data_IF_778348649186
#
_entry.id   IF_778348649186
#
_cell.length_a   1.000
_cell.length_b   1.000
_cell.length_c   1.000
_cell.angle_alpha   90.00
_cell.angle_beta   90.00
_cell.angle_gamma   90.00
#
_symmetry.space_group_name_H-M   'P 1'
#
loop_
_entity.id
_entity.type
_entity.pdbx_description
1 polymer ?
#
# COMPACT_ATOMS: atom_id res chain seq x y z
N UNK A 1 1.31 -19.75 -28.15
CA UNK A 1 0.47 -20.32 -26.69
C UNK A 1 -0.76 -20.65 -27.63
N UNK A 2 -1.50 -21.66 -27.57
CA UNK A 2 -3.08 -22.10 -27.16
C UNK A 2 -3.56 -22.17 -26.13
N UNK A 3 -4.89 -23.10 -26.18
CA UNK A 3 -5.82 -23.05 -25.34
C UNK A 3 -4.50 -24.55 -24.41
N UNK A 4 -4.42 -25.55 -25.22
CA UNK A 4 -3.48 -26.26 -23.93
C UNK A 4 -2.41 -25.93 -23.51
N UNK A 5 -1.60 -25.37 -24.32
CA UNK A 5 -0.46 -24.61 -23.61
C UNK A 5 -0.65 -23.60 -22.45
N UNK A 6 -1.80 -22.71 -22.53
CA UNK A 6 -2.25 -21.99 -21.86
C UNK A 6 -2.68 -22.61 -20.55
N UNK A 7 -3.94 -23.54 -20.33
CA UNK A 7 -3.81 -24.44 -19.52
C UNK A 7 -2.73 -24.79 -18.76
N UNK A 8 -1.40 -25.50 -19.64
CA UNK A 8 -0.20 -25.95 -19.05
C UNK A 8 0.34 -24.77 -17.71
N UNK A 9 0.24 -23.41 -18.56
CA UNK A 9 1.23 -22.69 -18.08
C UNK A 9 0.48 -22.30 -17.04
N UNK A 10 -0.62 -21.27 -17.21
CA UNK A 10 -1.90 -21.22 -16.09
C UNK A 10 -1.21 -21.89 -14.46
N UNK A 11 -1.15 -23.11 -14.73
CA UNK A 11 -1.11 -24.22 -13.49
C UNK A 11 0.50 -23.76 -13.04
N UNK A 12 1.51 -23.81 -13.73
CA UNK A 12 2.56 -23.71 -13.68
C UNK A 12 3.14 -21.97 -13.25
N UNK A 13 1.94 -21.41 -13.07
CA UNK A 13 1.99 -19.74 -12.83
C UNK A 13 1.63 -19.66 -10.95
N UNK A 14 0.71 -20.64 -11.24
CA UNK A 14 -0.45 -20.69 -9.75
C UNK A 14 0.76 -21.01 -9.21
N UNK A 15 0.91 -22.39 -9.27
CA UNK A 15 2.22 -23.16 -8.28
C UNK A 15 3.45 -22.47 -8.34
N UNK A 16 3.89 -21.65 -8.77
CA UNK A 16 4.56 -20.55 -9.05
C UNK A 16 4.72 -19.59 -8.41
N UNK A 17 3.18 -19.06 -8.03
CA UNK A 17 2.86 -17.95 -6.59
C UNK A 17 3.08 -18.34 -5.48
N UNK A 18 2.00 -19.62 -5.65
CA UNK A 18 1.88 -20.00 -4.35
C UNK A 18 3.42 -20.79 -2.82
N UNK A 19 4.65 -21.05 -4.39
CA UNK A 19 5.80 -22.05 -3.79
C UNK A 19 6.62 -20.52 -3.84
N UNK A 20 6.74 -19.20 -4.14
CA UNK A 20 6.77 -17.82 -3.94
C UNK A 20 6.31 -17.27 -2.74
N UNK A 21 4.95 -17.32 -2.57
CA UNK A 21 4.45 -16.82 -0.90
C UNK A 21 4.85 -17.87 0.39
N UNK A 22 5.10 -19.34 0.03
CA UNK A 22 5.84 -20.05 1.04
C UNK A 22 6.82 -19.74 1.30
N UNK A 23 7.95 -19.41 0.54
CA UNK A 23 9.46 -19.03 0.56
C UNK A 23 9.75 -17.41 0.97
N UNK A 24 8.52 -16.49 0.59
CA UNK A 24 8.71 -15.13 0.86
C UNK A 24 9.55 -14.47 2.32
N UNK A 25 9.28 -15.33 3.36
CA UNK A 25 9.68 -14.90 4.61
C UNK A 25 11.41 -14.90 4.47
N UNK A 26 11.55 -16.11 3.66
CA UNK A 26 13.39 -16.11 3.05
C UNK A 26 14.18 -15.23 2.35
N UNK A 27 13.12 -14.26 1.53
CA UNK A 27 14.27 -13.65 0.17
C UNK A 27 14.02 -12.25 0.87
N UNK A 28 15.16 -11.50 0.50
CA UNK A 28 15.55 -10.16 0.76
C UNK A 28 14.11 -9.44 0.69
N UNK A 29 13.89 -8.66 1.81
CA UNK A 29 13.22 -7.71 1.67
C UNK A 29 13.08 -6.45 0.28
N UNK A 30 13.99 -5.60 0.63
CA UNK A 30 14.64 -4.62 -0.32
C UNK A 30 15.66 -5.11 -1.08
N UNK A 31 15.66 -4.65 -2.37
CA UNK A 31 16.70 -5.32 -2.90
C UNK A 31 18.22 -4.80 -3.67
N UNK A 32 19.20 -5.26 -3.91
CA UNK A 32 20.39 -5.15 -3.88
C UNK A 32 21.12 -4.54 -5.15
N UNK A 33 20.68 -2.97 -5.56
CA UNK A 33 20.77 -2.69 -7.19
C UNK A 33 20.39 -1.21 -6.68
N UNK A 34 21.47 -0.51 -8.08
CA UNK A 34 21.14 0.69 -8.05
C UNK A 34 20.44 0.86 -9.51
N UNK A 35 20.06 2.30 -9.35
CA UNK A 35 19.14 3.38 -10.59
C UNK A 35 19.71 2.84 -11.68
N UNK A 36 19.28 2.31 -12.36
CA UNK A 36 19.94 1.71 -13.90
C UNK A 36 20.29 0.56 -14.11
N UNK A 37 20.64 -0.29 -13.03
CA UNK A 37 21.33 -1.59 -12.79
C UNK A 37 20.32 -2.50 -13.88
N UNK A 38 19.47 -2.32 -14.48
CA UNK A 38 18.05 -3.54 -14.99
C UNK A 38 18.70 -3.54 -16.76
N UNK A 39 19.22 -2.15 -16.96
CA UNK A 39 19.13 -2.09 -18.28
C UNK A 39 20.82 -2.09 -19.38
N UNK A 40 21.85 -2.68 -18.59
CA UNK A 40 22.61 -3.97 -19.22
C UNK A 40 22.41 -5.31 -19.12
N UNK A 41 21.21 -5.51 -18.19
CA UNK A 41 20.75 -7.15 -18.38
C UNK A 41 19.77 -7.52 -19.67
N UNK A 42 19.11 -5.90 -20.18
CA UNK A 42 18.05 -6.54 -21.27
C UNK A 42 18.52 -6.12 -22.85
N UNK A 43 18.17 -6.26 -23.77
CA UNK A 43 18.43 -6.14 -24.80
C UNK A 43 17.87 -4.67 -25.38
N UNK A 44 18.81 -3.56 -26.12
CA UNK A 44 18.43 -2.38 -26.13
C UNK A 44 16.61 -1.82 -27.33
N UNK A 45 16.76 -3.67 -27.85
CA UNK A 45 15.91 -3.33 -29.03
C UNK A 45 14.55 -4.64 -28.51
N UNK A 46 13.70 -4.45 -28.66
CA UNK A 46 12.69 -5.83 -29.08
C UNK A 46 13.34 -6.61 -30.32
N UNK A 47 12.92 -8.37 -29.23
CA UNK A 47 12.96 -9.28 -30.39
C UNK A 47 12.63 -9.14 -31.63
N UNK A 48 13.26 -9.52 -33.03
CA UNK A 48 12.13 -9.38 -34.09
C UNK A 48 11.53 -10.92 -34.46
N UNK A 49 12.14 -12.52 -33.31
CA UNK A 49 11.04 -13.16 -33.80
C UNK A 49 10.97 -14.06 -32.18
N UNK A 50 9.66 -14.60 -31.99
CA UNK A 50 9.29 -14.73 -30.84
C UNK A 50 9.94 -15.91 -30.11
N UNK A 51 10.54 -15.75 -28.72
CA UNK A 51 11.20 -16.28 -28.01
C UNK A 51 10.19 -17.24 -26.83
N UNK A 52 10.55 -18.46 -26.37
CA UNK A 52 10.10 -19.10 -26.09
C UNK A 52 9.37 -18.94 -24.10
N UNK A 53 8.15 -19.61 -23.45
CA UNK A 53 7.92 -19.32 -22.38
C UNK A 53 8.94 -19.66 -21.24
N UNK A 54 9.71 -20.72 -21.80
CA UNK A 54 10.46 -20.96 -20.61
C UNK A 54 11.86 -20.17 -20.57
N UNK A 55 12.24 -19.56 -21.68
CA UNK A 55 13.23 -18.67 -21.86
C UNK A 55 12.85 -17.68 -21.37
N UNK A 56 11.72 -16.67 -21.43
CA UNK A 56 10.84 -15.51 -20.97
C UNK A 56 10.80 -16.18 -19.25
N UNK A 57 10.38 -16.77 -18.50
CA UNK A 57 10.34 -17.17 -17.04
C UNK A 57 11.49 -17.25 -16.99
N UNK A 58 13.01 -18.30 -17.19
CA UNK A 58 13.99 -17.78 -16.60
C UNK A 58 14.95 -16.65 -16.28
N UNK A 59 14.54 -15.51 -17.71
CA UNK A 59 14.70 -13.71 -17.48
C UNK A 59 14.05 -13.47 -16.32
N UNK A 60 13.03 -13.51 -16.37
CA UNK A 60 11.68 -13.19 -15.02
C UNK A 60 12.88 -13.16 -13.90
N UNK A 61 13.00 -14.68 -13.47
CA UNK A 61 13.68 -15.25 -12.08
C UNK A 61 14.97 -14.68 -12.04
N UNK A 62 15.79 -14.55 -13.25
CA UNK A 62 17.10 -13.83 -13.03
C UNK A 62 17.31 -12.73 -13.36
N UNK A 63 16.49 -12.04 -13.97
CA UNK A 63 16.71 -10.45 -14.54
C UNK A 63 15.90 -9.30 -13.19
N UNK A 64 14.50 -10.04 -13.31
CA UNK A 64 13.89 -8.96 -12.77
C UNK A 64 13.39 -9.19 -11.13
N UNK A 65 13.26 -10.27 -11.26
CA UNK A 65 13.06 -11.08 -8.87
C UNK A 65 14.20 -10.34 -8.66
N UNK A 66 15.70 -10.20 -8.74
CA UNK A 66 16.58 -9.87 -8.03
C UNK A 66 15.94 -8.35 -7.86
N UNK A 67 14.96 -8.07 -8.13
CA UNK A 67 15.32 -6.42 -8.43
C UNK A 67 13.70 -6.38 -7.41
N UNK A 68 13.39 -6.64 -7.16
CA UNK A 68 11.74 -6.99 -6.75
C UNK A 68 11.65 -6.69 -4.91
N UNK A 69 11.25 -5.27 -4.97
CA UNK A 69 11.12 -5.15 -3.33
C UNK A 69 9.67 -6.15 -3.07
N UNK A 70 9.87 -6.80 -1.90
CA UNK A 70 8.83 -7.67 -1.49
C UNK A 70 8.11 -7.36 -0.70
N UNK A 71 7.37 -6.59 -0.97
CA UNK A 71 6.01 -5.83 -0.59
C UNK A 71 5.67 -6.47 0.85
N UNK A 72 4.54 -8.13 0.29
CA UNK A 72 4.22 -8.86 0.93
C UNK A 72 5.07 -9.87 1.83
N UNK A 73 6.27 -9.24 1.78
CA UNK A 73 7.12 -9.98 3.05
C UNK A 73 6.66 -10.00 4.33
N UNK A 74 6.97 -10.76 5.59
CA UNK A 74 6.30 -10.54 6.90
C UNK A 74 7.63 -9.40 7.39
N UNK A 75 8.51 -9.13 7.17
CA UNK A 75 9.62 -7.59 7.09
C UNK A 75 9.56 -6.39 6.62
N UNK A 76 8.52 -6.41 5.77
CA UNK A 76 8.16 -5.38 5.27
C UNK A 76 7.33 -4.08 6.12
N UNK A 77 8.41 -3.45 6.65
CA UNK A 77 7.40 -2.77 7.32
C UNK A 77 7.22 -1.01 6.91
N UNK A 78 7.38 -0.43 5.71
CA UNK A 78 7.28 0.52 5.23
C UNK A 78 5.95 0.77 4.75
N UNK A 79 5.89 2.59 4.13
CA UNK A 79 4.99 2.69 3.40
C UNK A 79 3.20 2.59 3.89
N UNK A 80 2.11 1.82 3.17
CA UNK A 80 0.98 1.42 3.66
C UNK A 80 1.51 -0.19 2.96
N UNK A 81 1.44 -1.34 3.14
CA UNK A 81 1.15 -2.55 2.62
C UNK A 81 -0.02 -2.75 1.63
N UNK A 82 0.48 -3.39 0.60
CA UNK A 82 -0.91 -4.02 -0.18
C UNK A 82 -1.44 -5.36 0.26
N UNK A 83 -2.77 -4.96 0.46
CA UNK A 83 -3.63 -6.18 1.13
C UNK A 83 -4.23 -6.99 -0.02
N UNK A 84 -3.06 -8.37 -0.25
CA UNK A 84 -3.43 -9.32 -1.61
C UNK A 84 -3.84 -10.30 -0.54
N UNK A 85 -5.06 -11.46 -1.52
CA UNK A 85 -5.77 -12.62 -0.71
C UNK A 85 -5.77 -13.24 -2.43
N UNK A 86 -5.46 -14.64 -1.71
CA UNK A 86 -5.57 -15.71 -3.24
C UNK A 86 -7.35 -15.27 -3.45
N UNK A 87 -8.12 -15.11 -3.01
CA UNK A 87 -9.55 -14.80 -3.96
C UNK A 87 -9.49 -13.67 -4.77
N UNK A 88 -8.56 -12.79 -4.37
CA UNK A 88 -8.37 -11.58 -5.34
C UNK A 88 -7.67 -11.74 -6.23
N UNK A 89 -6.33 -12.60 -6.35
CA UNK A 89 -5.45 -12.66 -7.34
C UNK A 89 -6.58 -14.01 -8.38
N UNK A 90 -7.24 -14.91 -7.98
CA UNK A 90 -8.32 -16.08 -9.10
C UNK A 90 -9.07 -15.03 -9.52
N UNK A 91 -9.89 -13.64 -9.21
CA UNK A 91 -10.33 -12.79 -9.38
C UNK A 91 -9.95 -12.24 -10.58
N UNK A 92 -8.69 -11.68 -9.85
CA UNK A 92 -7.84 -11.08 -11.45
C UNK A 92 -7.29 -11.71 -12.47
N UNK A 93 -7.26 -13.36 -12.34
CA UNK A 93 -7.38 -14.12 -13.38
C UNK A 93 -8.26 -14.59 -14.30
N UNK A 94 -9.44 -14.51 -13.30
CA UNK A 94 -10.82 -14.61 -14.22
C UNK A 94 -11.24 -13.17 -14.83
N UNK A 95 -10.90 -12.28 -14.39
CA UNK A 95 -11.45 -10.57 -15.15
C UNK A 95 -10.39 -10.81 -16.45
N UNK A 96 -9.24 -10.84 -16.38
CA UNK A 96 -8.12 -10.92 -17.37
C UNK A 96 -8.50 -11.59 -18.80
N UNK A 97 -9.35 -13.32 -17.82
CA UNK A 97 -9.62 -13.88 -19.03
C UNK A 97 -10.71 -13.76 -19.29
N UNK A 98 -12.01 -13.13 -19.06
CA UNK A 98 -13.49 -12.22 -19.33
C UNK A 98 -12.72 -11.40 -20.67
N UNK A 99 -12.04 -10.94 -19.89
CA UNK A 99 -11.52 -9.35 -20.93
C UNK A 99 -12.30 -8.39 -20.97
N UNK A 100 -13.66 -8.15 -19.99
CA UNK A 100 -14.60 -7.28 -20.07
C UNK A 100 -14.27 -5.89 -20.22
N UNK A 101 -14.92 -4.79 -21.34
CA UNK A 101 -14.41 -3.74 -21.30
C UNK A 101 -15.80 -2.75 -20.67
N UNK A 102 -15.63 -2.44 -19.40
CA UNK A 102 -17.48 -2.48 -18.69
C UNK A 102 -17.03 -0.29 -18.21
N UNK A 103 -17.29 0.49 -20.01
CA UNK A 103 -17.10 1.55 -20.20
C UNK A 103 -18.28 2.48 -20.21
N UNK A 104 -19.64 1.39 -20.28
CA UNK A 104 -21.22 1.38 -19.75
C UNK A 104 -21.61 0.31 -19.74
N UNK A 105 -22.90 0.51 -19.16
CA UNK A 105 -23.80 -0.49 -19.22
C UNK A 105 -24.31 -1.34 -20.43
N UNK A 106 -24.23 -1.09 -21.40
CA UNK A 106 -24.78 -1.91 -22.72
C UNK A 106 -23.46 -2.35 -22.96
N UNK A 107 -22.10 -2.15 -22.46
CA UNK A 107 -20.89 -2.58 -22.73
C UNK A 107 -20.80 -3.59 -21.87
N UNK A 108 -20.99 -3.90 -20.45
CA UNK A 108 -21.46 -4.72 -19.57
C UNK A 108 -22.33 -4.48 -18.62
N UNK A 109 -23.63 -5.22 -18.75
CA UNK A 109 -24.60 -5.07 -17.71
C UNK A 109 -24.07 -5.90 -16.37
N UNK A 110 -23.94 -7.04 -16.77
CA UNK A 110 -23.33 -7.48 -15.42
C UNK A 110 -22.34 -7.03 -14.50
N UNK A 111 -21.31 -6.63 -15.16
CA UNK A 111 -20.26 -5.53 -14.57
C UNK A 111 -21.05 -4.46 -14.12
N UNK A 112 -21.71 -3.54 -14.48
CA UNK A 112 -22.21 -2.38 -14.26
C UNK A 112 -22.93 -2.50 -12.64
N UNK A 113 -24.01 -3.51 -13.05
CA UNK A 113 -24.88 -3.76 -12.27
C UNK A 113 -23.99 -4.59 -10.45
N UNK A 114 -23.35 -5.41 -10.84
CA UNK A 114 -22.21 -6.17 -9.91
C UNK A 114 -21.62 -5.31 -9.43
N UNK A 115 -20.99 -4.11 -9.72
CA UNK A 115 -19.95 -2.77 -8.83
C UNK A 115 -21.04 -2.29 -8.21
N UNK A 116 -22.13 -1.72 -8.65
CA UNK A 116 -23.09 -1.06 -8.04
C UNK A 116 -23.58 -1.80 -6.75
N UNK A 117 -23.73 -2.90 -6.80
CA UNK A 117 -24.19 -3.56 -5.61
C UNK A 117 -23.21 -4.52 -4.77
N UNK A 118 -22.16 -4.59 -5.22
CA UNK A 118 -20.59 -4.47 -4.60
C UNK A 118 -20.80 -2.72 -3.46
N UNK A 119 -20.75 -1.84 -4.07
CA UNK A 119 -20.26 -0.75 -3.45
C UNK A 119 -21.63 -0.25 -2.82
N UNK A 120 -22.66 -0.97 -2.67
CA UNK A 120 -23.77 -0.42 -2.15
C UNK A 120 -23.74 -1.52 -0.31
N UNK A 121 -22.59 -3.04 -0.86
CA UNK A 121 -22.16 -3.86 0.12
C UNK A 121 -21.63 -3.03 1.37
N UNK A 122 -20.43 -2.35 0.81
CA UNK A 122 -19.51 -1.61 1.27
C UNK A 122 -19.81 -0.42 1.67
N UNK A 123 -20.93 0.60 1.00
CA UNK A 123 -21.74 1.57 1.70
C UNK A 123 -22.41 1.02 3.39
N UNK A 124 -23.13 0.06 3.45
CA UNK A 124 -24.11 -0.42 4.26
C UNK A 124 -22.89 -0.91 5.33
N UNK A 125 -21.65 -1.66 4.96
CA UNK A 125 -20.98 -2.03 5.91
C UNK A 125 -19.84 -0.99 6.36
N UNK A 126 -19.38 0.42 6.06
CA UNK A 126 -19.42 1.02 6.48
C UNK A 126 -20.16 2.34 7.02
N UNK A 127 -21.67 1.78 7.29
CA UNK A 127 -22.66 2.41 7.73
C UNK A 127 -23.08 3.80 7.24
N UNK A 128 -23.28 4.14 6.09
CA UNK A 128 -22.95 5.18 5.26
C UNK A 128 -25.02 5.83 5.23
N UNK A 129 -24.81 6.93 5.15
CA UNK A 129 -26.93 7.06 4.95
C UNK A 129 -26.80 6.55 3.29
N UNK A 130 -28.25 6.55 3.46
CA UNK A 130 -28.99 5.59 2.31
C UNK A 130 -29.25 6.78 0.93
N UNK A 131 -28.51 8.02 0.98
CA UNK A 131 -28.41 8.88 0.13
C UNK A 131 -26.93 8.70 -0.53
N UNK A 132 -26.01 7.51 0.12
CA UNK A 132 -24.82 7.26 -0.35
C UNK A 132 -24.79 6.12 -1.17
N UNK A 133 -26.43 5.67 -1.02
CA UNK A 133 -26.59 3.97 -1.93
C UNK A 133 -27.55 4.44 -3.12
N UNK A 134 -27.37 3.30 -4.24
CA UNK A 134 -27.73 3.51 -4.96
C UNK A 134 -28.91 2.76 -5.67
N UNK A 135 -29.01 1.88 -4.52
CA UNK A 135 -30.04 0.79 -4.66
C UNK A 135 -31.72 1.34 -4.69
N UNK A 136 -31.89 2.77 -4.68
CA UNK A 136 -33.11 3.35 -4.65
C UNK A 136 -33.10 4.84 -5.41
N UNK A 137 -33.11 4.46 -6.35
CA UNK A 137 -34.02 6.12 -7.29
C UNK A 137 -32.88 7.19 -6.56
N UNK A 138 -31.98 6.84 -6.53
CA UNK A 138 -30.77 7.78 -5.64
C UNK A 138 -29.88 8.88 -6.52
N UNK A 139 -29.76 9.98 -5.89
CA UNK A 139 -28.76 10.88 -6.80
C UNK A 139 -27.43 10.88 -6.03
N UNK A 140 -26.99 9.52 -6.16
CA UNK A 140 -25.84 9.46 -6.07
C UNK A 140 -24.76 9.51 -7.28
N UNK A 141 -23.01 9.45 -6.67
CA UNK A 141 -22.32 9.60 -7.70
C UNK A 141 -21.51 11.08 -7.29
N UNK A 142 -22.34 11.64 -6.45
CA UNK A 142 -21.59 13.20 -6.22
C UNK A 142 -20.08 12.84 -5.95
N UNK A 143 -19.57 13.81 -6.44
CA UNK A 143 -17.95 14.26 -5.79
C UNK A 143 -17.75 15.14 -5.43
N UNK A 144 -17.45 14.56 -3.93
CA UNK A 144 -16.99 15.71 -3.16
C UNK A 144 -16.11 16.85 -3.19
N UNK A 145 -15.93 17.45 -3.74
CA UNK A 145 -14.49 18.47 -4.44
C UNK A 145 -13.91 19.02 -3.33
N UNK A 146 -14.14 18.99 -1.46
CA UNK A 146 -13.32 19.15 -0.92
C UNK A 146 -12.45 17.44 -0.65
N UNK A 147 -11.38 17.22 -0.11
CA UNK A 147 -11.01 16.02 0.35
C UNK A 147 -10.74 16.08 1.58
N UNK A 148 -11.49 15.17 3.31
CA UNK A 148 -11.04 15.28 4.25
C UNK A 148 -10.23 13.78 4.11
N UNK A 149 -9.28 13.57 4.39
CA UNK A 149 -8.78 12.34 4.94
C UNK A 149 -8.91 11.79 6.03
N UNK A 150 -9.03 10.26 6.22
CA UNK A 150 -8.80 9.38 7.17
C UNK A 150 -7.72 8.47 7.18
N UNK A 151 -6.85 9.16 7.99
CA UNK A 151 -5.44 8.29 8.01
C UNK A 151 -4.32 8.64 6.76
N UNK A 152 -4.04 10.15 7.48
CA UNK A 152 -2.33 10.69 6.36
C UNK A 152 -1.26 9.94 6.15
N UNK A 153 -0.67 9.40 5.10
CA UNK A 153 0.28 8.80 4.75
C UNK A 153 0.97 9.43 6.04
N UNK A 154 1.82 10.26 6.25
CA UNK A 154 2.83 10.29 7.32
C UNK A 154 2.68 9.84 8.39
N UNK A 155 1.69 9.42 8.99
CA UNK A 155 1.07 9.76 10.73
C UNK A 155 -0.17 9.21 11.09
N UNK A 156 -0.68 8.79 10.09
CA UNK A 156 -2.12 8.60 9.82
C UNK A 156 -2.90 9.28 10.79
N UNK A 157 -3.28 10.41 10.34
CA UNK A 157 -3.73 11.90 11.44
C UNK A 157 -5.24 11.37 10.41
N UNK A 158 -5.97 12.28 11.06
CA UNK A 158 -7.30 12.26 10.73
C UNK A 158 -8.11 13.49 10.47
N UNK A 159 -9.14 13.45 10.11
CA UNK A 159 -9.76 15.15 9.32
C UNK A 159 -11.41 15.01 10.29
N UNK A 160 -11.63 16.32 10.84
CA UNK A 160 -12.81 16.61 11.74
C UNK A 160 -14.17 16.58 10.37
N UNK A 161 -14.51 15.71 9.74
CA UNK A 161 -15.87 15.67 9.26
C UNK A 161 -16.89 16.59 9.70
N UNK A 162 -17.29 16.32 10.81
CA UNK A 162 -18.57 17.00 11.87
C UNK A 162 -18.50 18.81 11.93
N UNK A 163 -17.00 18.78 11.52
CA UNK A 163 -16.25 20.58 11.65
C UNK A 163 -16.92 20.88 9.71
N UNK A 164 -16.18 19.76 9.09
CA UNK A 164 -15.61 20.37 7.89
C UNK A 164 -17.16 20.40 6.52
N UNK A 165 -17.64 19.31 7.14
CA UNK A 165 -19.13 19.30 6.24
C UNK A 165 -19.99 20.55 6.05
N UNK A 166 -20.50 21.44 7.42
CA UNK A 166 -21.28 22.53 7.74
C UNK A 166 -20.31 23.80 6.57
N UNK A 167 -19.09 24.00 6.91
CA UNK A 167 -18.14 24.74 6.15
C UNK A 167 -18.76 24.94 4.70
N UNK A 168 -18.10 23.13 4.26
CA UNK A 168 -18.33 22.95 2.55
C UNK A 168 -19.71 23.67 2.33
N UNK A 169 -20.71 23.09 3.21
CA UNK A 169 -21.85 23.42 2.44
C UNK A 169 -22.60 25.38 2.89
N UNK A 170 -21.93 25.61 3.47
CA UNK A 170 -22.25 27.30 3.73
C UNK A 170 -21.48 28.00 2.22
N UNK A 171 -20.49 27.43 2.17
CA UNK A 171 -19.30 27.46 0.58
C UNK A 171 -19.75 27.11 -0.87
N UNK A 172 -20.90 26.46 -0.70
CA UNK A 172 -21.45 26.54 -1.51
C UNK A 172 -20.76 25.39 -2.58
N UNK A 173 -19.75 24.41 -1.82
CA UNK A 173 -18.54 23.86 -3.26
C UNK A 173 -19.83 22.58 -3.73
N UNK A 174 -21.10 22.40 -3.41
CA UNK A 174 -22.17 21.60 -3.89
C UNK A 174 -22.44 21.46 -5.47
N UNK A 175 -21.72 21.74 -6.10
CA UNK A 175 -22.10 21.33 -7.77
C UNK A 175 -22.20 20.12 -7.98
N UNK A 176 -23.54 19.71 -8.84
CA UNK A 176 -23.83 18.57 -8.83
C UNK A 176 -23.44 18.46 -10.71
N UNK A 177 -21.77 17.70 -10.38
CA UNK A 177 -21.34 17.63 -11.75
C UNK A 177 -20.96 16.11 -11.94
N UNK A 178 -21.59 15.46 -13.22
CA UNK A 178 -21.65 13.91 -13.41
C UNK A 178 -19.95 13.55 -13.95
N UNK A 179 -18.81 14.05 -13.97
CA UNK A 179 -17.63 14.01 -14.00
C UNK A 179 -17.04 13.27 -12.89
N UNK A 180 -16.26 11.82 -12.94
CA UNK A 180 -15.19 11.71 -12.01
C UNK A 180 -13.64 12.44 -12.65
N UNK A 181 -12.86 12.73 -11.09
CA UNK A 181 -12.15 13.52 -11.20
C UNK A 181 -11.21 13.68 -9.83
N UNK A 182 -9.87 14.30 -9.69
CA UNK A 182 -9.83 14.20 -8.53
C UNK A 182 -8.91 15.85 -8.04
N UNK A 183 -9.08 16.51 -7.45
CA UNK A 183 -7.84 15.80 -5.90
C UNK A 183 -7.94 16.68 -4.14
N UNK A 184 -7.46 16.01 -3.97
CA UNK A 184 -6.73 16.75 -2.59
C UNK A 184 -7.35 17.23 -1.05
N UNK A 185 -6.72 17.58 -0.19
CA UNK A 185 -6.77 17.39 1.42
C UNK A 185 -7.20 18.16 2.52
N UNK A 186 -8.16 17.93 4.04
CA UNK A 186 -7.69 18.70 4.96
C UNK A 186 -8.88 18.56 5.99
N UNK A 187 -8.74 18.68 7.21
CA UNK A 187 -8.01 18.65 8.46
C UNK A 187 -8.76 18.14 10.00
N UNK A 188 -7.86 17.40 10.80
CA UNK A 188 -8.23 17.40 12.50
C UNK A 188 -8.82 16.37 13.27
N UNK A 189 -8.67 15.71 14.07
CA UNK A 189 -7.06 15.51 14.79
C UNK A 189 -7.37 14.54 16.88
N UNK A 190 -8.62 14.60 16.95
CA UNK A 190 -8.58 14.51 18.73
C UNK A 190 -7.93 13.08 19.43
N UNK A 191 -8.61 11.78 18.95
CA UNK A 191 -8.72 10.69 19.02
C UNK A 191 -7.34 10.12 19.87
N UNK A 192 -6.42 10.25 18.87
CA UNK A 192 -5.14 9.47 19.01
C UNK A 192 -4.34 10.66 19.61
N UNK A 193 -4.26 11.89 19.68
CA UNK A 193 -3.46 12.54 20.92
C UNK A 193 -3.79 11.89 21.95
N UNK A 194 -5.42 11.40 22.42
CA UNK A 194 -5.75 11.45 23.46
C UNK A 194 -4.48 9.83 24.67
N UNK A 195 -4.69 9.37 23.93
CA UNK A 195 -3.56 8.11 24.72
C UNK A 195 -2.52 8.52 24.42
N UNK A 196 -2.04 9.48 23.46
CA UNK A 196 -0.39 9.77 23.48
C UNK A 196 0.20 10.46 24.27
N UNK A 197 -0.76 11.33 24.78
CA UNK A 197 -0.90 12.76 25.62
C UNK A 197 -1.27 12.28 27.04
N UNK A 198 -1.98 11.04 27.09
CA UNK A 198 -2.23 10.24 28.74
C UNK A 198 -1.38 9.58 29.01
N UNK A 199 -0.06 8.68 28.14
CA UNK A 199 0.91 7.67 28.98
C UNK A 199 2.56 8.84 28.75
N UNK A 200 2.58 9.47 27.87
CA UNK A 200 3.94 10.19 27.57
C UNK A 200 3.67 11.47 28.21
N UNK A 201 2.39 12.11 28.72
CA UNK A 201 2.42 13.10 29.17
C UNK A 201 3.29 14.59 28.08
N UNK A 202 2.73 15.79 28.31
CA UNK A 202 3.13 16.85 27.34
C UNK A 202 4.90 16.88 27.38
N UNK A 203 5.29 16.96 28.94
CA UNK A 203 6.43 16.94 29.42
C UNK A 203 7.48 15.36 28.44
N UNK A 204 6.86 14.34 28.79
CA UNK A 204 7.55 12.84 28.00
C UNK A 204 7.97 13.04 26.88
N UNK A 205 6.95 13.95 25.78
CA UNK A 205 7.14 14.05 24.42
C UNK A 205 7.44 14.99 24.21
N UNK A 206 7.58 16.13 24.85
CA UNK A 206 8.47 17.18 24.25
C UNK A 206 9.70 16.60 24.48
N UNK A 207 10.62 16.00 25.32
CA UNK A 207 11.68 15.54 25.84
C UNK A 207 12.16 14.91 25.10
N UNK A 208 11.31 13.76 25.12
CA UNK A 208 11.38 12.75 23.60
C UNK A 208 11.79 13.04 22.70
N UNK A 209 11.04 14.22 21.93
CA UNK A 209 11.21 15.28 20.99
C UNK A 209 12.48 15.74 21.07
N UNK A 210 13.12 16.68 21.46
CA UNK A 210 14.19 17.14 22.31
C UNK A 210 15.29 16.35 22.04
N UNK A 211 15.34 15.12 22.79
CA UNK A 211 16.52 14.67 23.03
C UNK A 211 17.08 13.36 21.34
N UNK A 212 16.00 13.46 20.61
CA UNK A 212 16.05 12.89 19.28
C UNK A 212 16.24 13.35 18.16
N UNK A 213 17.67 13.45 17.89
CA UNK A 213 18.80 13.72 16.71
C UNK A 213 18.09 13.26 15.48
N UNK A 214 17.73 14.78 14.52
CA UNK A 214 17.52 13.97 12.95
C UNK A 214 18.64 12.99 12.57
N UNK A 215 19.96 13.25 12.61
CA UNK A 215 20.73 13.03 12.07
C UNK A 215 20.95 10.94 12.71
N UNK A 216 20.91 11.21 13.95
CA UNK A 216 20.80 9.61 14.57
C UNK A 216 19.45 9.03 13.92
N UNK A 217 18.92 9.56 13.97
CA UNK A 217 17.57 8.40 13.03
C UNK A 217 17.50 8.50 11.63
N UNK A 218 18.51 9.38 10.69
CA UNK A 218 19.00 9.04 9.74
C UNK A 218 19.80 8.21 9.20
N UNK A 219 20.94 8.18 10.14
CA UNK A 219 21.57 6.75 10.53
C UNK A 219 21.28 6.04 10.58
N UNK A 220 20.14 5.68 11.95
CA UNK A 220 19.94 4.27 12.21
C UNK A 220 18.80 3.41 10.93
N UNK A 221 18.01 4.59 10.65
CA UNK A 221 17.26 4.14 9.06
C UNK A 221 18.41 3.61 8.35
N UNK A 222 18.95 4.23 7.31
CA UNK A 222 20.48 3.70 6.92
C UNK A 222 20.88 2.57 7.24
N UNK A 223 20.62 2.12 8.51
CA UNK A 223 21.65 1.04 9.02
C UNK A 223 20.62 -0.09 9.16
N UNK A 224 19.34 -0.09 9.63
CA UNK A 224 18.40 -0.48 9.14
C UNK A 224 18.02 -1.14 7.85
N UNK A 225 18.20 -0.35 6.86
CA UNK A 225 18.10 -0.67 5.63
C UNK A 225 19.39 -1.42 4.94
N UNK A 226 20.20 -1.06 5.27
CA UNK A 226 21.44 -1.50 4.83
C UNK A 226 21.44 -2.90 5.31
N UNK A 227 21.28 -3.37 6.71
CA UNK A 227 20.81 -4.73 6.75
C UNK A 227 20.44 -5.49 6.22
N UNK A 228 19.21 -4.98 5.34
CA UNK A 228 18.38 -5.75 4.05
C UNK A 228 17.54 -6.94 4.87
N UNK A 229 17.40 -6.95 6.65
CA UNK A 229 16.40 -8.22 7.28
C UNK A 229 15.06 -7.46 7.49
N UNK A 230 14.91 -6.03 7.57
CA UNK A 230 13.65 -5.78 7.77
C UNK A 230 13.51 -4.05 6.83
N UNK A 231 12.58 -3.52 5.95
CA UNK A 231 12.50 -2.41 5.09
C UNK A 231 11.67 -1.25 5.95
N UNK A 232 12.24 -0.05 6.49
CA UNK A 232 11.59 1.02 6.86
C UNK A 232 11.49 2.53 5.73
N UNK A 233 10.82 2.97 6.00
CA UNK A 233 10.68 4.34 5.25
C UNK A 233 10.44 5.72 6.11
N UNK A 234 11.09 6.71 5.95
CA UNK A 234 10.61 7.47 7.28
C UNK A 234 9.58 8.78 6.44
N UNK A 235 9.37 9.81 7.92
CA UNK A 235 8.68 11.46 7.41
C UNK A 235 9.27 12.04 8.40
N UNK A 236 8.95 13.17 7.34
CA UNK A 236 8.79 14.77 8.22
C UNK A 236 7.73 15.40 8.69
N UNK A 237 8.09 15.83 9.52
CA UNK A 237 6.27 15.91 10.95
C UNK A 237 6.82 17.62 11.32
N UNK A 238 7.26 18.71 10.51
CA UNK A 238 8.04 19.52 10.35
C UNK A 238 9.27 19.36 10.40
N UNK A 239 10.18 20.09 11.51
CA UNK A 239 11.87 20.07 12.05
C UNK A 239 12.40 18.67 12.52
N UNK A 240 11.37 17.54 12.35
CA UNK A 240 11.69 16.18 12.95
C UNK A 240 11.84 15.35 11.73
N UNK A 241 12.90 14.32 11.87
CA UNK A 241 12.98 12.77 10.72
C UNK A 241 11.91 11.97 11.89
N UNK A 242 11.46 11.15 11.17
CA UNK A 242 11.05 9.96 12.25
C UNK A 242 10.42 8.81 11.19
N UNK A 243 11.03 7.61 11.44
CA UNK A 243 10.63 6.20 11.36
C UNK A 243 9.35 5.96 11.00
N UNK A 244 8.77 5.45 10.35
CA UNK A 244 7.02 4.57 10.20
C UNK A 244 7.65 3.88 10.41
N UNK A 245 6.48 2.60 11.22
CA UNK A 245 7.06 1.32 11.14
C UNK A 245 5.70 0.93 11.07
N UNK A 246 5.09 0.39 9.97
CA UNK A 246 3.58 0.11 9.56
C UNK A 246 3.83 -1.29 9.35
N UNK A 247 2.74 -2.08 10.67
CA UNK A 247 2.38 -3.06 10.50
C UNK A 247 1.05 -3.59 10.60
N UNK A 248 0.81 -4.10 8.46
CA UNK A 248 -0.09 -4.07 8.52
C UNK A 248 -0.57 -5.55 6.83
N UNK A 249 0.88 -6.46 6.77
CA UNK A 249 1.27 -7.15 6.07
C UNK A 249 0.40 -8.24 6.03
N UNK A 250 -0.06 -9.34 5.21
CA UNK A 250 -1.12 -10.40 5.75
C UNK A 250 -0.33 -11.46 6.38
N UNK A 251 0.88 -11.56 6.28
CA UNK A 251 2.23 -12.48 7.00
C UNK A 251 2.41 -11.92 8.15
N UNK A 252 2.57 -11.13 8.63
CA UNK A 252 3.31 -10.66 10.14
C UNK A 252 2.05 -10.87 10.97
N UNK A 253 2.92 -12.27 11.67
CA UNK A 253 2.81 -12.75 12.79
C UNK A 253 3.49 -11.52 14.08
N UNK A 254 3.23 -11.60 15.45
CA UNK A 254 3.68 -11.50 16.38
C UNK A 254 5.37 -11.42 16.70
N UNK A 255 5.90 -12.62 16.42
CA UNK A 255 7.47 -12.85 16.05
C UNK A 255 8.27 -12.28 15.42
N UNK A 256 7.65 -11.85 14.24
CA UNK A 256 8.35 -10.91 13.58
C UNK A 256 8.60 -9.04 13.69
N UNK A 257 7.44 -9.30 14.55
CA UNK A 257 7.49 -7.64 15.52
C UNK A 257 8.61 -7.61 15.82
N UNK A 258 8.15 -8.75 17.16
CA UNK A 258 9.32 -9.25 18.18
C UNK A 258 11.22 -8.79 17.57
N UNK A 259 11.14 -9.49 16.29
CA UNK A 259 12.58 -9.58 15.88
C UNK A 259 13.03 -8.21 15.03
N UNK A 260 11.45 -7.81 14.46
CA UNK A 260 12.10 -5.92 13.77
C UNK A 260 12.35 -5.26 15.03
N UNK A 261 11.88 -5.42 16.54
CA UNK A 261 11.96 -4.64 17.22
C UNK A 261 13.29 -5.11 18.36
N UNK A 262 13.71 -5.76 17.98
CA UNK A 262 14.68 -6.30 18.50
C UNK A 262 16.35 -6.06 17.49
N UNK A 263 16.01 -5.98 16.60
CA UNK A 263 16.77 -5.70 15.42
C UNK A 263 17.21 -3.93 15.79
N UNK A 264 16.20 -3.62 15.64
CA UNK A 264 16.31 -1.94 15.49
C UNK A 264 16.61 -1.71 16.88
N UNK A 265 16.41 -2.25 17.86
CA UNK A 265 17.38 -2.05 19.01
C UNK A 265 18.76 -2.16 19.24
N UNK A 266 19.03 -3.09 18.56
CA UNK A 266 20.36 -3.55 18.64
C UNK A 266 21.18 -2.34 17.56
N UNK A 267 20.70 -1.95 16.53
CA UNK A 267 21.36 -1.43 15.43
C UNK A 267 21.48 0.46 16.35
N UNK A 268 20.43 0.49 17.13
CA UNK A 268 20.34 2.13 18.00
C UNK A 268 21.14 2.08 18.88
N UNK A 269 21.75 0.79 19.42
CA UNK A 269 22.56 0.74 21.13
C UNK A 269 23.85 0.41 20.37
N UNK A 270 24.15 0.28 19.15
CA UNK A 270 25.52 -0.06 18.49
C UNK A 270 26.05 1.39 18.09
N UNK A 271 24.58 2.37 17.01
CA UNK A 271 25.40 3.49 16.88
C UNK A 271 25.29 4.33 17.70
N UNK A 272 25.01 4.09 19.53
CA UNK A 272 24.59 5.16 20.48
C UNK A 272 25.90 4.91 21.03
N UNK A 273 26.80 4.24 20.30
CA UNK A 273 28.45 3.83 20.94
C UNK A 273 29.33 4.88 20.43
N UNK A 274 29.18 4.80 18.88
CA UNK A 274 29.99 5.40 18.11
C UNK A 274 29.66 7.07 17.83
N UNK A 275 28.97 7.30 19.13
CA UNK A 275 28.77 9.04 19.42
C UNK A 275 28.86 9.61 20.96
#
# INVERSE_FOLDING_TARGET
MDITEFQKRGKEMVDYIADYFKQLEKRPVYPDVEPGYLRPLIPDSAPQEPENFEDVLKDFERIIMPGVTHWHSPYFFAYFPTVGSFPALLADILSGGIGCLSFSWAASPACTELETVMLDWLGKMLNLPEEFLAGRDGEGGGVIQFCATLGTTPCCSFDRLLELGPICKSLSYYHKIFRYGIPLTRRFRSLKMWFVFRMYGIKGLQEHIRKASNQLNEALLKSINEARKIHLVPCHLREKFVLRFAICSRTVESVHVQFAWKHISKLATDLLKEC
#
